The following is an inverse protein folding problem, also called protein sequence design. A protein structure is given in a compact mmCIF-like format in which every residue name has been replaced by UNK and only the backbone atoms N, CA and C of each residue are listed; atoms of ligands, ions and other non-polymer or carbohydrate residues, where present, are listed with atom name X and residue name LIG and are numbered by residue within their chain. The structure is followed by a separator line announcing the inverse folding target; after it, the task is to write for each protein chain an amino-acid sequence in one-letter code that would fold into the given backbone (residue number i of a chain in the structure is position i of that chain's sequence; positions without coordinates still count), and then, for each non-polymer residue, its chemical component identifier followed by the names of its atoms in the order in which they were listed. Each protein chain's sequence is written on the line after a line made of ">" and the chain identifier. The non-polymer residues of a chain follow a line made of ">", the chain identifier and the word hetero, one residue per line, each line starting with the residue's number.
data_IF_755676416737
#
_entry.id   IF_755676416737
#
_cell.length_a   1.000
_cell.length_b   1.000
_cell.length_c   1.000
_cell.angle_alpha   90.00
_cell.angle_beta   90.00
_cell.angle_gamma   90.00
#
_symmetry.space_group_name_H-M   'P 1'
#
loop_
_entity.id
_entity.type
_entity.pdbx_description
1 polymer ?
#
# COMPACT_ATOMS: atom_id res chain seq x y z
N UNK A 1 2.08 -10.54 -15.16
CA UNK A 1 3.04 -10.26 -14.22
C UNK A 1 2.89 -9.02 -13.13
N UNK A 2 3.04 -9.89 -11.76
CA UNK A 2 2.65 -8.48 -10.91
C UNK A 2 3.50 -7.36 -10.86
N UNK A 3 3.94 -6.48 -11.28
CA UNK A 3 4.56 -5.09 -10.72
C UNK A 3 4.89 -4.79 -9.52
N UNK A 4 5.81 -5.18 -9.20
CA UNK A 4 6.52 -4.51 -7.78
C UNK A 4 7.35 -3.01 -7.73
N UNK A 5 7.06 -2.21 -6.84
CA UNK A 5 7.39 -0.76 -6.95
C UNK A 5 7.37 -0.45 -5.24
N UNK A 6 8.51 0.45 -5.22
CA UNK A 6 8.51 1.01 -3.84
C UNK A 6 9.24 2.59 -3.95
N UNK A 7 8.22 3.26 -2.70
CA UNK A 7 8.91 4.07 -2.36
C UNK A 7 9.43 4.60 -1.12
N UNK A 8 10.79 4.29 -1.08
CA UNK A 8 11.40 4.60 0.19
C UNK A 8 12.04 6.04 -0.01
N UNK A 9 11.64 6.47 1.49
CA UNK A 9 12.21 8.02 2.00
C UNK A 9 12.58 8.39 3.52
N UNK A 10 13.85 9.01 3.57
CA UNK A 10 13.84 9.15 5.14
C UNK A 10 12.76 10.06 5.77
N UNK A 11 12.28 9.56 7.13
CA UNK A 11 11.53 9.88 7.79
C UNK A 11 11.02 11.50 7.46
N UNK A 12 12.18 12.11 7.51
CA UNK A 12 11.76 13.67 7.22
C UNK A 12 11.33 13.90 5.84
N UNK A 13 10.87 13.25 4.94
CA UNK A 13 10.49 13.72 3.35
C UNK A 13 8.95 12.96 3.80
N UNK A 14 9.01 12.25 4.25
CA UNK A 14 7.51 11.29 4.25
C UNK A 14 6.62 12.41 4.95
N UNK A 15 6.95 13.06 5.66
CA UNK A 15 6.17 14.38 6.32
C UNK A 15 5.64 15.17 5.68
N UNK A 16 6.53 15.51 4.06
CA UNK A 16 6.00 16.83 3.12
C UNK A 16 4.91 15.97 2.10
N UNK A 17 3.61 15.50 2.93
CA UNK A 17 2.41 14.97 1.97
C UNK A 17 2.31 13.54 0.68
N UNK A 18 3.76 13.41 0.55
CA UNK A 18 4.36 11.86 0.42
C UNK A 18 3.07 10.97 0.41
N UNK A 19 2.35 10.97 1.48
CA UNK A 19 1.55 10.01 1.99
C UNK A 19 0.07 9.84 1.47
N UNK A 20 -0.50 11.20 0.45
CA UNK A 20 -1.66 11.68 -0.18
C UNK A 20 -1.06 11.51 -1.64
N UNK A 21 0.37 11.93 -2.01
CA UNK A 21 1.16 11.39 -3.52
C UNK A 21 0.95 9.66 -3.46
N UNK A 22 1.76 8.92 -2.89
CA UNK A 22 1.48 7.51 -3.15
C UNK A 22 0.26 6.76 -3.24
N UNK A 23 -0.95 7.00 -2.46
CA UNK A 23 -2.29 7.17 -2.74
C UNK A 23 -2.81 7.35 -4.14
N UNK A 24 -2.46 8.59 -4.50
CA UNK A 24 -3.16 9.16 -5.59
C UNK A 24 -2.34 8.24 -6.54
N UNK A 25 -0.84 7.71 -6.86
CA UNK A 25 -0.18 6.90 -7.71
C UNK A 25 -1.07 5.64 -7.85
N UNK A 26 -1.12 5.04 -6.42
CA UNK A 26 -2.25 4.16 -6.44
C UNK A 26 -3.35 4.00 -7.26
N UNK A 27 -3.98 4.94 -6.94
CA UNK A 27 -5.43 4.93 -7.47
C UNK A 27 -5.52 5.29 -8.99
N UNK A 28 -4.51 6.28 -9.87
CA UNK A 28 -4.25 6.11 -10.87
C UNK A 28 -3.88 4.84 -11.77
N UNK A 29 -3.38 4.16 -10.98
CA UNK A 29 -2.51 2.96 -10.84
C UNK A 29 -3.99 1.82 -11.57
N UNK A 30 -4.73 1.72 -10.43
CA UNK A 30 -6.16 1.37 -10.48
C UNK A 30 -6.99 1.49 -11.24
N UNK A 31 -7.16 2.92 -11.67
CA UNK A 31 -8.39 3.21 -12.67
C UNK A 31 -7.44 2.61 -13.98
N UNK A 32 -5.85 3.28 -14.69
CA UNK A 32 -5.75 2.37 -15.52
C UNK A 32 -6.02 0.73 -16.05
N UNK A 33 -5.68 -0.19 -15.07
CA UNK A 33 -6.03 -1.63 -14.76
C UNK A 33 -7.75 -1.76 -14.41
N UNK A 34 -8.46 -0.84 -14.39
CA UNK A 34 -10.03 -0.81 -14.17
C UNK A 34 -10.14 -1.44 -12.86
N UNK A 35 -9.49 -1.66 -11.69
CA UNK A 35 -9.57 -2.88 -10.46
C UNK A 35 -9.68 -1.47 -9.59
N UNK A 36 -9.57 -2.55 -8.30
CA UNK A 36 -9.86 -1.68 -6.52
C UNK A 36 -8.84 -1.68 -6.32
N UNK A 37 -8.31 -0.39 -5.36
CA UNK A 37 -6.94 -0.56 -4.19
C UNK A 37 -6.98 -0.76 -3.08
N UNK A 38 -6.30 -1.70 -2.75
CA UNK A 38 -6.19 -2.53 -0.85
C UNK A 38 -4.92 -1.67 -0.36
N UNK A 39 -5.46 -0.87 0.74
CA UNK A 39 -4.89 -0.17 1.16
C UNK A 39 -4.48 -1.40 2.78
N UNK A 40 -3.13 -1.60 2.80
CA UNK A 40 -2.64 -2.60 3.63
C UNK A 40 -1.94 -2.10 4.69
N UNK A 41 -2.10 -2.37 5.48
CA UNK A 41 -1.95 -1.44 6.98
C UNK A 41 -1.13 -3.16 8.05
N UNK A 42 -0.17 -2.98 8.98
CA UNK A 42 0.05 -4.24 9.67
C UNK A 42 -0.89 -4.41 10.62
N UNK A 43 -1.50 -4.02 11.14
CA UNK A 43 -2.97 -3.74 12.18
C UNK A 43 -3.71 -2.73 11.60
N UNK A 44 -4.94 -3.16 11.63
CA UNK A 44 -6.05 -2.23 11.83
C UNK A 44 -6.17 -1.35 12.86
N UNK A 45 -5.95 -1.68 13.85
CA UNK A 45 -6.24 -0.95 15.48
C UNK A 45 -5.46 -0.37 15.45
N UNK A 46 -4.00 -0.30 14.93
CA UNK A 46 -3.19 0.92 15.34
C UNK A 46 -2.16 1.32 14.62
N UNK A 47 -3.37 1.77 13.26
CA UNK A 47 -3.34 2.63 12.11
C UNK A 47 -3.58 3.86 11.61
N UNK A 48 -4.13 4.30 12.88
CA UNK A 48 -4.69 5.73 12.78
C UNK A 48 -3.51 7.31 12.21
N UNK A 49 -2.62 7.10 13.23
CA UNK A 49 -1.32 7.94 12.46
C UNK A 49 -1.24 8.09 10.70
N UNK A 50 -1.35 6.69 10.56
CA UNK A 50 -0.44 6.78 9.21
C UNK A 50 -2.22 7.02 8.26
N UNK A 51 -3.11 6.66 8.65
CA UNK A 51 -4.49 6.79 7.72
C UNK A 51 -4.85 8.50 8.03
N UNK A 52 -4.62 8.79 9.29
CA UNK A 52 -5.13 10.43 9.52
C UNK A 52 -4.17 11.43 8.86
N UNK A 53 -2.87 10.87 7.95
CA UNK A 53 -1.97 11.63 7.29
C UNK A 53 -2.79 11.68 5.67
N UNK A 54 -3.42 10.74 5.50
CA UNK A 54 -4.47 11.00 4.06
C UNK A 54 -5.65 11.50 4.30
N UNK A 55 -6.24 10.16 5.27
CA UNK A 55 -8.04 10.98 5.39
C UNK A 55 -8.49 11.23 6.62
N UNK A 56 -9.37 12.25 6.85
CA UNK A 56 -10.24 12.65 7.60
C UNK A 56 -10.60 11.40 8.68
N UNK A 57 -10.65 11.98 10.07
CA UNK A 57 -10.63 10.71 10.76
C UNK A 57 -12.82 10.32 11.01
N UNK A 58 -13.39 10.55 10.46
CA UNK A 58 -14.23 9.86 9.79
C UNK A 58 -14.35 8.88 8.54
N UNK A 59 -13.07 8.64 7.74
CA UNK A 59 -13.20 8.56 6.68
C UNK A 59 -12.23 6.73 7.16
N UNK A 60 -11.50 7.36 7.83
CA UNK A 60 -10.69 6.23 8.95
C UNK A 60 -11.25 5.39 9.44
N UNK A 61 -12.12 5.52 10.14
CA UNK A 61 -13.34 4.92 11.11
C UNK A 61 -13.56 3.98 10.14
N UNK A 62 -14.52 4.69 9.10
CA UNK A 62 -15.09 3.33 8.01
C UNK A 62 -14.18 2.24 7.76
N UNK A 63 -12.73 2.54 7.49
CA UNK A 63 -11.94 1.79 6.64
C UNK A 63 -11.78 0.59 7.69
N UNK A 64 -11.57 0.96 9.06
CA UNK A 64 -11.23 0.46 10.26
C UNK A 64 -12.50 -0.59 10.12
N UNK A 65 -13.95 -0.07 10.21
CA UNK A 65 -14.91 -0.95 10.17
C UNK A 65 -15.16 -1.54 8.80
N UNK A 66 -14.16 -1.87 7.80
CA UNK A 66 -14.34 -2.72 6.46
C UNK A 66 -15.16 -1.86 5.62
N UNK A 67 -15.54 -0.56 5.69
CA UNK A 67 -16.31 -0.09 4.78
C UNK A 67 -15.40 0.49 3.63
N UNK A 68 -15.85 0.15 2.36
CA UNK A 68 -15.65 0.29 1.16
C UNK A 68 -15.67 1.97 0.70
N UNK A 69 -14.30 2.55 0.76
CA UNK A 69 -14.68 3.79 0.51
C UNK A 69 -14.47 4.53 -0.97
N UNK A 70 -15.14 5.59 -1.99
CA UNK A 70 -14.53 6.26 -3.39
C UNK A 70 -13.32 7.15 -2.76
N UNK A 71 -11.77 7.01 -4.00
CA UNK A 71 -11.30 7.82 -3.69
C UNK A 71 -10.62 8.13 -5.09
N UNK A 72 -10.98 9.32 -5.86
CA UNK A 72 -10.16 9.32 -7.48
C UNK A 72 -11.70 8.96 -8.06
N UNK A 73 -12.37 8.41 -8.13
CA UNK A 73 -13.35 7.66 -8.65
C UNK A 73 -13.04 6.14 -8.59
N UNK A 74 -11.88 5.37 -7.79
CA UNK A 74 -12.36 4.05 -7.61
C UNK A 74 -12.28 3.61 -6.04
N UNK A 75 -12.94 1.96 -6.02
CA UNK A 75 -12.84 2.17 -4.74
C UNK A 75 -11.68 1.49 -4.04
N UNK A 76 -11.89 2.03 -2.27
CA UNK A 76 -10.91 1.33 -1.52
C UNK A 76 -11.29 1.06 -0.54
N UNK A 77 -10.52 -0.08 0.07
CA UNK A 77 -10.67 -1.11 1.19
C UNK A 77 -9.52 -1.49 2.04
N UNK A 78 -9.73 -1.53 3.27
CA UNK A 78 -8.58 -1.48 4.37
C UNK A 78 -8.04 -3.03 4.64
N UNK A 79 -7.41 -3.56 4.69
CA UNK A 79 -6.56 -4.98 4.60
C UNK A 79 -5.56 -5.18 5.56
N UNK A 80 -5.52 -6.05 6.52
CA UNK A 80 -4.17 -6.37 7.21
C UNK A 80 -4.02 -7.87 6.94
N UNK A 81 -2.65 -9.01 7.33
CA UNK A 81 -2.31 -10.39 7.38
C UNK A 81 -3.48 -10.93 7.68
N UNK A 82 -4.23 -10.24 8.97
CA UNK A 82 -5.52 -11.34 9.62
C UNK A 82 -6.60 -11.49 8.76
N UNK A 83 -6.95 -10.73 7.73
CA UNK A 83 -8.03 -10.57 6.71
C UNK A 83 -7.57 -10.54 5.63
N UNK A 84 -6.69 -10.64 5.07
CA UNK A 84 -5.84 -10.84 3.60
C UNK A 84 -5.85 -12.36 3.53
N UNK A 85 -5.40 -13.44 4.79
CA UNK A 85 -5.40 -14.62 4.86
C UNK A 85 -6.25 -15.38 4.62
N UNK A 86 -7.72 -14.44 5.06
CA UNK A 86 -9.23 -15.40 5.36
C UNK A 86 -10.09 -15.05 3.77
N UNK A 87 -9.65 -14.05 2.97
CA UNK A 87 -10.41 -13.77 1.59
C UNK A 87 -9.95 -13.82 0.85
N UNK A 88 -11.02 -14.94 -0.35
CA UNK A 88 -10.42 -14.53 -1.82
C UNK A 88 -10.36 -13.48 -2.06
N UNK A 89 -9.76 -12.29 -2.62
CA UNK A 89 -9.84 -11.05 -3.10
C UNK A 89 -9.92 -11.27 -4.97
N UNK A 90 -10.41 -10.40 -5.51
CA UNK A 90 -10.42 -10.18 -6.57
C UNK A 90 -9.41 -8.97 -7.18
N UNK A 91 -8.72 -8.99 -8.61
CA UNK A 91 -7.87 -8.35 -8.96
C UNK A 91 -7.66 -7.10 -8.27
N UNK A 92 -6.42 -6.28 -8.28
CA UNK A 92 -6.34 -5.14 -7.02
C UNK A 92 -5.42 -4.49 -7.45
N UNK A 93 -5.13 -3.26 -7.27
CA UNK A 93 -3.58 -2.68 -6.87
C UNK A 93 -3.58 -2.55 -5.23
N UNK A 94 -2.23 -3.23 -4.53
CA UNK A 94 -1.77 -3.23 -3.46
C UNK A 94 -0.90 -1.68 -3.03
N UNK A 95 -1.66 -1.31 -2.01
CA UNK A 95 -1.15 -0.27 -1.55
C UNK A 95 -0.22 -0.66 0.17
N UNK A 96 0.66 -0.46 0.35
CA UNK A 96 1.47 -1.08 1.80
C UNK A 96 1.92 -0.09 2.41
N UNK A 97 1.59 0.19 3.51
CA UNK A 97 1.98 1.38 4.54
C UNK A 97 2.97 1.17 5.30
N UNK A 98 4.32 1.28 5.83
CA UNK A 98 5.43 1.16 6.60
C UNK A 98 5.09 -0.29 6.74
N UNK A 99 5.15 -1.55 5.67
CA UNK A 99 5.00 -2.96 5.60
C UNK A 99 5.91 -3.63 6.61
N UNK A 100 5.52 -4.86 7.63
CA UNK A 100 6.47 -5.74 8.23
C UNK A 100 6.49 -7.08 7.13
N UNK A 101 7.91 -7.84 7.60
CA UNK A 101 8.25 -8.87 7.02
C UNK A 101 6.44 -9.68 6.73
N UNK A 102 5.50 -10.05 7.72
CA UNK A 102 3.98 -10.43 7.72
C UNK A 102 3.43 -9.95 6.93
N UNK A 103 3.21 -8.94 6.72
CA UNK A 103 1.95 -7.94 5.44
C UNK A 103 3.18 -8.04 4.13
N UNK A 104 4.22 -7.73 3.91
CA UNK A 104 4.33 -8.47 2.61
C UNK A 104 4.29 -9.94 2.19
N UNK A 105 4.51 -11.07 3.29
CA UNK A 105 4.52 -12.04 2.61
C UNK A 105 2.76 -12.57 2.37
N UNK A 106 2.09 -12.01 3.33
CA UNK A 106 0.50 -12.34 3.04
C UNK A 106 0.05 -11.64 1.72
N UNK A 107 0.59 -10.36 1.39
CA UNK A 107 0.32 -9.68 -0.16
C UNK A 107 0.69 -10.67 -1.09
N UNK A 108 2.20 -11.24 -1.06
CA UNK A 108 2.35 -11.83 -2.15
C UNK A 108 1.74 -12.87 -2.23
N UNK A 109 2.05 -14.13 -1.13
CA UNK A 109 0.79 -14.98 -0.90
C UNK A 109 -0.44 -14.68 -1.83
N UNK A 110 -0.96 -13.71 -1.61
CA UNK A 110 -2.89 -13.50 -2.21
C UNK A 110 -2.16 -13.04 -3.48
N UNK A 111 -0.72 -12.27 -3.93
CA UNK A 111 -0.76 -11.88 -5.26
C UNK A 111 -0.56 -13.38 -6.35
N UNK A 112 0.23 -14.53 -5.54
CA UNK A 112 0.00 -15.68 -6.10
C UNK A 112 -1.00 -16.46 -6.19
N UNK A 113 -2.42 -16.58 -5.17
CA UNK A 113 -3.42 -16.88 -5.57
C UNK A 113 -4.36 -16.15 -6.76
N UNK A 114 -4.09 -14.74 -7.09
CA UNK A 114 -5.00 -13.73 -7.77
C UNK A 114 -4.01 -12.76 -8.48
N UNK A 115 -3.48 -12.93 -9.38
CA UNK A 115 -2.73 -11.58 -10.13
C UNK A 115 -2.72 -10.51 -9.52
N UNK A 116 -2.06 -9.80 -8.90
CA UNK A 116 -2.13 -8.17 -7.99
C UNK A 116 -1.53 -7.66 -9.44
N UNK A 117 -2.14 -6.61 -10.10
CA UNK A 117 -1.88 -5.41 -10.90
C UNK A 117 -0.26 -4.61 -10.81
N UNK A 118 -0.40 -4.50 -9.42
CA UNK A 118 0.79 -3.70 -8.78
C UNK A 118 0.92 -3.84 -7.07
N UNK A 119 1.96 -4.22 -6.62
CA UNK A 119 2.49 -4.38 -5.38
C UNK A 119 3.17 -2.89 -5.12
N UNK A 120 2.68 -2.18 -4.29
CA UNK A 120 3.27 -0.56 -4.12
C UNK A 120 3.71 -0.60 -2.54
N UNK A 121 4.59 -0.46 -2.43
CA UNK A 121 5.69 -0.36 -0.79
C UNK A 121 5.49 1.18 -0.37
N UNK A 122 5.27 1.57 0.46
CA UNK A 122 5.68 3.13 1.30
C UNK A 122 5.99 2.78 2.42
N UNK A 123 7.22 3.47 2.37
CA UNK A 123 8.21 3.29 3.82
C UNK A 123 9.51 4.04 3.62
N UNK A 124 10.03 3.76 5.31
CA UNK A 124 11.05 4.79 5.18
C UNK A 124 12.22 3.96 4.83
N UNK A 125 13.13 5.10 4.84
CA UNK A 125 14.46 4.64 4.56
C UNK A 125 15.79 4.25 4.98
N UNK A 126 15.13 4.75 6.51
CA UNK A 126 16.10 5.30 7.51
C UNK A 126 15.77 4.21 8.91
N UNK A 127 16.20 2.86 9.34
CA UNK A 127 16.50 1.79 10.09
C UNK A 127 15.07 0.91 9.87
N UNK A 128 15.59 0.12 10.23
CA UNK A 128 14.24 -0.95 10.20
C UNK A 128 13.97 -1.63 8.91
N UNK A 129 14.63 -1.32 7.85
CA UNK A 129 14.45 -2.26 6.58
C UNK A 129 14.50 -3.07 6.08
N UNK A 130 15.43 -4.09 7.26
CA UNK A 130 15.22 -5.47 6.61
C UNK A 130 14.08 -6.47 5.63
N UNK A 131 13.12 -6.17 6.45
CA UNK A 131 12.43 -6.53 5.92
C UNK A 131 11.75 -5.94 4.11
N UNK A 132 11.99 -4.83 4.32
CA UNK A 132 11.99 -4.34 2.45
C UNK A 132 13.17 -4.76 1.47
N UNK A 133 13.85 -4.48 2.24
CA UNK A 133 15.52 -4.77 1.63
C UNK A 133 15.21 -6.76 1.51
N UNK A 134 15.36 -7.29 2.07
CA UNK A 134 15.13 -8.87 1.57
C UNK A 134 14.15 -8.99 1.05
N UNK A 135 12.90 -8.18 0.63
CA UNK A 135 11.79 -8.82 -0.39
C UNK A 135 12.22 -7.82 -1.33
N UNK A 136 12.93 -6.85 -1.78
CA UNK A 136 13.78 -6.10 -2.82
C UNK A 136 14.99 -7.34 -3.13
N UNK A 137 15.23 -8.03 -2.53
CA UNK A 137 16.46 -9.30 -2.89
C UNK A 137 15.59 -10.29 -3.80
N UNK A 138 14.89 -10.35 -3.01
CA UNK A 138 13.82 -11.41 -4.20
C UNK A 138 12.96 -11.40 -5.54
N UNK A 139 12.56 -10.19 -5.33
CA UNK A 139 11.74 -9.70 -6.42
C UNK A 139 12.28 -8.48 -7.55
N UNK A 140 11.95 -8.66 -8.44
CA UNK A 140 12.49 -7.56 -9.38
C UNK A 140 11.41 -6.02 -9.35
N UNK A 141 12.13 -5.77 -8.28
CA UNK A 141 11.31 -4.16 -7.95
C UNK A 141 11.80 -2.89 -8.25
N UNK A 142 10.98 -2.15 -8.75
CA UNK A 142 11.08 -0.68 -9.16
C UNK A 142 10.94 0.70 -8.03
N UNK A 143 11.97 1.37 -7.91
CA UNK A 143 12.02 2.19 -7.25
C UNK A 143 11.18 3.64 -7.62
N UNK A 144 10.32 4.39 -7.17
CA UNK A 144 10.23 5.27 -7.49
C UNK A 144 10.49 6.70 -7.03
N UNK A 145 10.85 7.47 -8.40
CA UNK A 145 11.70 8.74 -8.11
C UNK A 145 10.42 9.80 -8.53
N UNK A 146 10.75 10.85 -7.43
CA UNK A 146 10.34 11.55 -7.11
C UNK A 146 10.59 12.64 -8.32
N UNK A 147 10.34 12.53 -9.42
CA UNK A 147 10.78 13.85 -10.40
C UNK A 147 10.95 14.79 -9.95
N UNK A 148 12.47 15.48 -10.02
CA UNK A 148 12.47 17.33 -10.14
C UNK A 148 11.51 17.26 -11.38
N UNK A 149 10.72 17.69 -11.53
CA UNK A 149 10.22 18.54 -12.55
C UNK A 149 11.25 20.00 -12.64
N UNK A 150 11.96 19.72 -13.68
CA UNK A 150 12.84 20.48 -13.93
C UNK A 150 13.24 22.01 -14.16
#
# INVERSE_FOLDING_TARGET
>A
MTDRVILQREFSELMNGLHGSILKYATDRAEHHQCEVYLCVNNKSHCDQILERIFDKRVVNKLKSNQVISVNGRKLSLYSPLTLNKSYLPEAVYLLMFPSPKLLKSVENQASLNPAHEIIVFTESDGHTEATDNWMSEHEVRTLGTGKTA
#
